data_IF_011153971583
#
_entry.id   IF_011153971583
#
_cell.length_a   1.000
_cell.length_b   1.000
_cell.length_c   1.000
_cell.angle_alpha   90.00
_cell.angle_beta   90.00
_cell.angle_gamma   90.00
#
_symmetry.space_group_name_H-M   'P 1'
#
loop_
_entity.id
_entity.type
_entity.pdbx_description
1 polymer ?
#
# COMPACT_ATOMS: atom_id res chain seq x y z
N UNK A 1 29.85 -34.00 -22.38
CA UNK A 1 30.63 -33.27 -23.04
C UNK A 1 30.62 -33.96 -24.66
N UNK A 2 31.64 -33.02 -25.64
CA UNK A 2 30.39 -31.80 -26.33
C UNK A 2 31.11 -32.91 -28.20
N UNK A 3 29.98 -31.97 -28.48
CA UNK A 3 30.15 -31.44 -29.85
C UNK A 3 29.01 -30.35 -30.42
N UNK A 4 29.18 -29.02 -30.42
CA UNK A 4 29.98 -28.35 -31.47
C UNK A 4 29.40 -28.77 -33.20
N UNK A 5 29.51 -27.79 -34.27
CA UNK A 5 29.81 -26.34 -34.56
C UNK A 5 28.84 -26.36 -35.35
N UNK A 6 28.47 -25.06 -36.45
CA UNK A 6 29.37 -23.40 -35.63
C UNK A 6 28.14 -22.46 -36.41
N UNK A 7 28.43 -21.09 -35.72
CA UNK A 7 27.81 -19.82 -36.45
C UNK A 7 27.25 -20.14 -37.87
N UNK A 8 26.38 -18.57 -37.51
CA UNK A 8 26.25 -17.76 -38.51
C UNK A 8 25.90 -18.02 -40.04
N UNK A 9 24.71 -17.24 -40.75
CA UNK A 9 24.73 -16.09 -41.51
C UNK A 9 23.92 -15.05 -41.75
N UNK A 10 23.97 -13.92 -41.62
CA UNK A 10 23.58 -12.95 -42.29
C UNK A 10 21.87 -12.41 -42.73
N UNK A 11 21.66 -11.43 -42.19
CA UNK A 11 20.53 -10.43 -42.02
C UNK A 11 20.93 -9.56 -43.45
N UNK A 12 19.59 -8.67 -43.82
CA UNK A 12 19.76 -8.00 -45.30
C UNK A 12 19.47 -8.40 -46.78
N UNK A 13 18.67 -8.37 -47.36
CA UNK A 13 17.66 -6.82 -47.49
C UNK A 13 16.16 -7.51 -48.43
N UNK A 14 15.60 -6.15 -47.90
CA UNK A 14 14.27 -5.80 -49.36
C UNK A 14 13.16 -6.76 -50.01
N UNK A 15 12.04 -6.04 -49.18
CA UNK A 15 11.24 -5.77 -50.31
C UNK A 15 9.96 -6.44 -50.51
N UNK A 16 8.82 -6.10 -50.48
CA UNK A 16 7.89 -6.42 -51.52
C UNK A 16 6.73 -7.49 -51.69
N UNK A 17 5.74 -7.50 -51.19
CA UNK A 17 4.35 -8.58 -51.57
C UNK A 17 3.56 -8.92 -50.40
N UNK A 18 2.54 -8.87 -50.20
CA UNK A 18 1.75 -9.43 -49.07
C UNK A 18 1.00 -10.52 -49.36
N UNK A 19 2.29 -11.69 -49.06
CA UNK A 19 1.44 -12.87 -49.26
C UNK A 19 0.60 -13.72 -47.69
N UNK A 20 -0.90 -14.06 -47.97
CA UNK A 20 -1.84 -14.78 -47.20
C UNK A 20 -1.37 -15.35 -46.42
N UNK A 21 -1.52 -14.96 -45.30
CA UNK A 21 -1.45 -16.42 -43.99
C UNK A 21 -2.57 -16.90 -43.89
N UNK A 22 -2.67 -17.88 -44.14
CA UNK A 22 -4.12 -18.49 -44.07
C UNK A 22 -4.30 -19.57 -42.72
N UNK A 23 -4.65 -19.10 -41.75
CA UNK A 23 -4.97 -19.71 -40.17
C UNK A 23 -5.39 -21.34 -40.25
N UNK A 24 -4.29 -22.09 -39.40
CA UNK A 24 -4.85 -23.60 -39.57
C UNK A 24 -5.42 -23.78 -38.36
N UNK A 25 -6.28 -24.52 -38.18
CA UNK A 25 -7.16 -25.14 -36.95
C UNK A 25 -6.74 -26.22 -36.45
N UNK A 26 -5.75 -26.19 -35.66
CA UNK A 26 -5.21 -27.22 -34.04
C UNK A 26 -5.43 -26.98 -32.93
N UNK A 27 -6.32 -27.79 -31.80
CA UNK A 27 -5.77 -28.23 -30.37
C UNK A 27 -6.32 -26.80 -29.81
N UNK A 28 -7.48 -26.12 -30.67
CA UNK A 28 -8.86 -25.80 -29.25
C UNK A 28 -8.56 -24.20 -28.61
N UNK A 29 -7.73 -23.42 -29.11
CA UNK A 29 -6.80 -22.34 -28.52
C UNK A 29 -6.53 -21.67 -29.31
N UNK A 30 -7.52 -20.24 -28.87
CA UNK A 30 -6.98 -18.81 -29.84
C UNK A 30 -5.98 -18.23 -29.65
N UNK A 31 -5.13 -18.27 -30.02
CA UNK A 31 -3.84 -17.58 -29.61
C UNK A 31 -3.58 -16.01 -30.79
N UNK A 32 -3.56 -14.81 -30.27
CA UNK A 32 -3.88 -13.77 -30.96
C UNK A 32 -1.79 -13.19 -30.15
N UNK A 33 -1.21 -12.63 -31.10
CA UNK A 33 -0.09 -12.33 -30.19
C UNK A 33 0.17 -10.85 -30.62
N UNK A 34 0.29 -10.68 -29.72
CA UNK A 34 0.47 -9.14 -28.58
C UNK A 34 1.85 -8.74 -28.80
N UNK A 35 2.00 -7.94 -29.36
CA UNK A 35 3.06 -6.86 -29.72
C UNK A 35 2.32 -5.69 -30.18
N UNK A 36 2.80 -4.44 -29.10
CA UNK A 36 2.86 -3.31 -29.53
C UNK A 36 2.00 -2.38 -30.48
N UNK A 37 1.37 -1.51 -30.24
CA UNK A 37 1.52 -0.44 -29.85
C UNK A 37 0.22 0.19 -29.33
N UNK A 38 0.20 0.94 -28.00
CA UNK A 38 -0.70 1.97 -27.41
C UNK A 38 0.09 2.98 -26.63
N UNK A 39 -0.08 4.05 -27.31
CA UNK A 39 0.30 5.54 -26.63
C UNK A 39 -0.95 5.79 -25.71
N UNK A 40 -0.65 6.45 -24.67
CA UNK A 40 -1.44 6.39 -23.74
C UNK A 40 -2.74 7.83 -24.47
N UNK A 41 -3.94 7.35 -24.44
CA UNK A 41 -4.59 8.42 -24.51
C UNK A 41 -5.60 9.09 -23.12
N UNK A 42 -6.01 10.51 -23.24
CA UNK A 42 -6.23 10.87 -21.71
C UNK A 42 -7.52 10.21 -21.40
N UNK A 43 -8.09 10.09 -19.69
CA UNK A 43 -9.38 9.64 -19.38
C UNK A 43 -10.27 10.45 -20.45
N UNK A 44 -11.73 10.25 -20.48
CA UNK A 44 -13.01 10.53 -21.08
C UNK A 44 -13.66 10.53 -22.36
N UNK A 45 -12.65 9.70 -23.57
CA UNK A 45 -13.15 9.44 -24.68
C UNK A 45 -13.67 8.04 -24.81
N UNK A 46 -15.16 7.36 -25.59
CA UNK A 46 -15.40 6.20 -25.72
C UNK A 46 -14.58 5.62 -26.88
N UNK A 47 -14.18 4.77 -27.51
CA UNK A 47 -13.30 4.14 -28.57
C UNK A 47 -13.79 4.48 -29.96
N UNK A 48 -13.70 5.33 -30.81
CA UNK A 48 -14.74 5.41 -31.98
C UNK A 48 -14.26 3.91 -32.67
N UNK A 49 -14.79 3.41 -33.09
CA UNK A 49 -14.71 1.89 -33.95
C UNK A 49 -14.82 2.31 -35.57
N UNK A 50 -13.39 2.48 -35.91
CA UNK A 50 -13.22 3.29 -37.29
C UNK A 50 -13.54 1.69 -38.56
N UNK A 51 -14.65 2.04 -39.29
CA UNK A 51 -15.05 1.14 -40.12
C UNK A 51 -14.59 1.27 -41.02
N UNK A 52 -13.89 -0.01 -41.22
CA UNK A 52 -13.20 -0.59 -42.47
C UNK A 52 -14.37 -1.18 -43.50
N UNK A 53 -14.57 -0.23 -44.43
CA UNK A 53 -15.79 -0.53 -45.83
C UNK A 53 -15.39 -2.31 -46.51
N UNK A 54 -15.71 -2.98 -46.40
CA UNK A 54 -15.48 -4.26 -47.03
C UNK A 54 -16.57 -4.96 -47.51
N UNK A 55 -17.45 -5.21 -48.30
CA UNK A 55 -18.34 -6.27 -48.79
C UNK A 55 -17.90 -7.58 -48.77
N UNK A 56 -17.65 -8.43 -48.05
CA UNK A 56 -17.69 -9.70 -47.36
C UNK A 56 -17.73 -10.52 -46.42
N UNK A 57 -18.33 -9.52 -45.19
CA UNK A 57 -17.61 -10.48 -44.04
C UNK A 57 -18.97 -9.44 -43.43
N UNK A 58 -20.07 -9.95 -43.69
CA UNK A 58 -21.72 -9.73 -43.40
C UNK A 58 -22.36 -11.36 -43.60
N UNK A 59 -22.08 -12.22 -43.99
CA UNK A 59 -22.70 -13.46 -44.62
C UNK A 59 -22.37 -14.51 -43.52
N UNK A 60 -21.37 -14.41 -42.91
CA UNK A 60 -20.48 -14.88 -41.68
C UNK A 60 -21.26 -14.81 -40.58
N UNK A 61 -22.20 -14.22 -40.26
CA UNK A 61 -23.05 -13.92 -39.02
C UNK A 61 -24.38 -14.04 -38.85
N UNK A 62 -24.92 -15.02 -39.61
CA UNK A 62 -26.83 -15.28 -39.32
C UNK A 62 -26.49 -17.23 -38.87
N UNK A 63 -25.90 -16.94 -37.61
CA UNK A 63 -25.90 -18.37 -37.37
C UNK A 63 -25.83 -18.58 -35.72
N UNK A 64 -25.65 -17.35 -34.81
CA UNK A 64 -26.01 -17.71 -33.70
C UNK A 64 -26.61 -16.73 -32.31
N UNK A 65 -27.81 -16.71 -32.58
CA UNK A 65 -28.46 -15.12 -32.09
C UNK A 65 -28.55 -15.16 -30.58
N UNK A 66 -28.13 -16.61 -29.99
CA UNK A 66 -28.41 -16.23 -28.47
C UNK A 66 -26.95 -16.49 -28.03
N UNK A 67 -25.86 -16.46 -28.55
CA UNK A 67 -24.57 -16.72 -28.07
C UNK A 67 -23.79 -14.83 -27.84
N UNK A 68 -24.81 -14.17 -28.96
CA UNK A 68 -24.14 -12.76 -29.08
C UNK A 68 -25.18 -12.50 -28.15
N UNK A 69 -26.20 -12.51 -27.34
CA UNK A 69 -27.23 -11.76 -26.64
C UNK A 69 -26.24 -12.39 -25.15
N UNK A 70 -26.19 -13.88 -24.70
CA UNK A 70 -25.39 -14.37 -23.43
C UNK A 70 -24.21 -13.41 -23.51
N UNK A 71 -23.01 -13.55 -23.77
CA UNK A 71 -21.94 -12.22 -23.73
C UNK A 71 -22.04 -10.97 -23.77
N UNK A 72 -23.03 -9.85 -24.69
CA UNK A 72 -23.90 -9.15 -24.13
C UNK A 72 -24.44 -8.79 -23.06
N UNK A 73 -25.21 -9.83 -22.67
CA UNK A 73 -25.61 -9.85 -20.81
C UNK A 73 -24.77 -10.16 -20.04
N UNK A 74 -23.92 -10.73 -20.13
CA UNK A 74 -22.79 -11.08 -19.50
C UNK A 74 -22.32 -9.37 -19.19
N UNK A 75 -21.13 -8.90 -20.41
CA UNK A 75 -20.72 -7.88 -20.31
C UNK A 75 -21.43 -6.36 -19.56
N UNK A 76 -23.13 -6.45 -19.96
CA UNK A 76 -23.73 -5.29 -19.67
C UNK A 76 -23.65 -5.69 -17.58
N UNK A 77 -24.11 -7.01 -17.14
CA UNK A 77 -23.95 -6.85 -16.10
C UNK A 77 -22.66 -6.58 -15.28
N UNK A 78 -21.87 -7.00 -15.46
CA UNK A 78 -20.34 -6.58 -15.35
C UNK A 78 -20.00 -5.44 -15.31
N UNK A 79 -20.99 -4.64 -16.24
CA UNK A 79 -20.20 -3.21 -16.15
C UNK A 79 -21.35 -1.97 -15.14
N UNK A 80 -21.96 -3.16 -15.05
CA UNK A 80 -23.40 -2.48 -13.80
C UNK A 80 -23.12 -2.79 -12.76
N UNK A 81 -22.13 -3.69 -12.30
CA UNK A 81 -22.09 -3.81 -11.21
C UNK A 81 -21.08 -3.07 -10.20
N UNK A 82 -20.94 -2.02 -10.06
CA UNK A 82 -20.17 -0.54 -9.36
C UNK A 82 -19.52 -0.91 -8.42
N UNK A 83 -20.04 -2.14 -7.76
CA UNK A 83 -19.03 -2.73 -6.52
C UNK A 83 -17.90 -3.51 -7.13
N UNK A 84 -17.72 -4.35 -8.34
CA UNK A 84 -16.74 -4.94 -8.64
C UNK A 84 -16.04 -4.34 -9.38
N UNK A 85 -16.59 -2.89 -10.20
CA UNK A 85 -15.40 -1.92 -10.42
C UNK A 85 -14.67 -1.45 -10.08
N UNK A 86 -15.19 -1.35 -8.67
CA UNK A 86 -14.20 -0.64 -7.58
C UNK A 86 -12.74 -1.75 -6.90
N UNK A 87 -12.78 -2.57 -7.42
CA UNK A 87 -11.75 -3.49 -7.47
C UNK A 87 -11.57 -3.87 -6.08
N UNK A 88 -10.61 -3.86 -5.33
CA UNK A 88 -9.66 -4.05 -4.53
C UNK A 88 -10.46 -3.08 -2.98
N UNK A 89 -10.49 -1.79 -3.75
CA UNK A 89 -10.99 -1.01 -2.52
C UNK A 89 -12.95 -1.23 -2.43
N UNK A 90 -13.53 -2.20 -2.78
CA UNK A 90 -14.65 -2.64 -2.43
C UNK A 90 -15.01 -4.02 -1.95
N UNK A 91 -13.12 -4.29 -1.43
CA UNK A 91 -13.06 -6.18 -0.78
C UNK A 91 -14.07 -6.49 0.62
N UNK A 92 -13.94 -5.58 1.10
CA UNK A 92 -15.15 -5.74 2.38
C UNK A 92 -15.87 -5.70 1.84
N UNK A 93 -16.75 -4.66 1.15
CA UNK A 93 -18.32 -4.67 0.75
C UNK A 93 -18.72 -6.05 0.01
N UNK A 94 -17.75 -6.55 -1.17
CA UNK A 94 -18.02 -7.94 -2.13
C UNK A 94 -18.27 -9.27 -1.08
N UNK A 95 -17.00 -8.89 0.11
CA UNK A 95 -17.17 -10.31 0.96
C UNK A 95 -18.81 -10.01 1.87
N UNK A 96 -18.86 -8.97 2.42
CA UNK A 96 -20.20 -8.72 2.67
C UNK A 96 -21.77 -9.18 1.95
N UNK A 97 -21.30 -8.65 0.77
CA UNK A 97 -22.19 -8.88 0.43
C UNK A 97 -22.47 -10.67 -0.15
N UNK A 98 -21.45 -11.24 -0.19
CA UNK A 98 -21.21 -12.69 -0.36
C UNK A 98 -21.94 -13.32 0.71
N UNK A 99 -21.42 -12.96 2.08
CA UNK A 99 -21.97 -13.42 2.95
C UNK A 99 -23.68 -13.57 3.25
N UNK A 100 -23.79 -12.19 3.12
CA UNK A 100 -25.50 -12.05 2.76
C UNK A 100 -26.47 -12.81 2.27
N UNK A 101 -25.57 -13.02 0.77
CA UNK A 101 -26.22 -14.07 -0.10
C UNK A 101 -26.28 -15.42 0.88
N UNK A 102 -25.16 -15.66 1.18
CA UNK A 102 -24.94 -17.47 1.73
C UNK A 102 -25.91 -17.40 3.20
N UNK A 103 -25.89 -16.19 3.75
CA UNK A 103 -27.32 -16.07 5.05
C UNK A 103 -28.30 -16.10 4.70
N UNK A 104 -29.01 -15.65 3.57
CA UNK A 104 -30.16 -15.86 3.03
C UNK A 104 -30.61 -16.80 2.77
N UNK A 105 -29.63 -17.95 1.58
CA UNK A 105 -29.89 -19.41 1.48
C UNK A 105 -30.07 -20.05 2.52
N UNK A 106 -28.87 -20.00 3.80
CA UNK A 106 -29.21 -20.79 4.36
C UNK A 106 -31.03 -20.78 5.23
N UNK A 107 -30.81 -19.27 5.34
CA UNK A 107 -31.98 -19.37 6.13
C UNK A 107 -33.48 -19.95 5.68
N UNK A 108 -33.66 -20.02 4.61
CA UNK A 108 -34.12 -20.60 3.45
C UNK A 108 -34.47 -21.78 3.77
N UNK A 109 -33.10 -22.49 3.61
CA UNK A 109 -32.84 -24.28 3.95
C UNK A 109 -33.81 -24.62 5.32
N UNK A 110 -32.80 -23.67 6.31
CA UNK A 110 -33.79 -23.84 7.48
C UNK A 110 -35.31 -23.99 7.66
N UNK A 111 -36.00 -22.99 7.17
CA UNK A 111 -37.15 -22.81 7.08
C UNK A 111 -37.88 -23.75 5.93
N UNK A 112 -37.26 -24.63 5.22
CA UNK A 112 -38.34 -25.71 4.66
C UNK A 112 -38.25 -27.01 5.06
N UNK A 113 -37.16 -27.42 6.11
CA UNK A 113 -37.13 -28.34 6.95
C UNK A 113 -37.92 -28.09 8.42
N UNK A 114 -38.48 -26.89 8.57
CA UNK A 114 -39.64 -26.70 9.52
C UNK A 114 -38.31 -25.93 10.80
N UNK A 115 -37.51 -25.70 10.35
CA UNK A 115 -36.09 -25.89 11.45
C UNK A 115 -36.38 -24.40 12.16
N UNK A 116 -36.67 -24.39 13.63
CA UNK A 116 -36.66 -22.93 14.40
C UNK A 116 -35.29 -22.27 14.42
N UNK A 117 -34.59 -22.58 12.88
CA UNK A 117 -32.98 -21.67 13.71
C UNK A 117 -32.62 -20.99 12.25
N UNK A 118 -31.81 -20.16 12.90
CA UNK A 118 -31.35 -19.17 11.77
C UNK A 118 -29.33 -19.31 11.67
N UNK A 119 -29.02 -18.86 10.38
CA UNK A 119 -27.86 -19.27 10.33
C UNK A 119 -26.65 -18.29 10.98
N UNK A 120 -26.83 -17.34 11.41
CA UNK A 120 -25.98 -15.98 12.29
C UNK A 120 -25.84 -17.12 14.05
N UNK A 121 -27.05 -17.95 14.17
CA UNK A 121 -26.63 -18.90 15.23
C UNK A 121 -25.58 -19.47 15.33
N UNK A 122 -25.46 -19.86 14.23
CA UNK A 122 -24.49 -21.21 14.07
C UNK A 122 -23.27 -21.45 15.09
N UNK A 123 -22.38 -19.81 14.97
CA UNK A 123 -21.39 -20.41 15.14
C UNK A 123 -21.48 -20.05 16.85
N UNK A 124 -22.15 -19.70 17.45
CA UNK A 124 -22.19 -19.69 18.79
C UNK A 124 -22.80 -21.29 19.25
N UNK A 125 -24.01 -21.31 18.77
CA UNK A 125 -24.57 -23.07 19.12
C UNK A 125 -23.45 -23.65 18.65
N UNK A 126 -22.42 -23.47 18.04
CA UNK A 126 -21.28 -25.15 17.80
C UNK A 126 -20.36 -24.69 18.62
N UNK A 127 -20.01 -24.06 19.32
CA UNK A 127 -18.95 -23.41 19.98
C UNK A 127 -19.49 -23.71 21.18
N UNK A 128 -20.55 -23.45 21.92
CA UNK A 128 -21.67 -24.08 23.17
C UNK A 128 -21.49 -25.48 23.16
N UNK A 129 -22.03 -26.19 22.39
CA UNK A 129 -21.76 -27.72 22.34
C UNK A 129 -20.88 -28.22 22.17
N UNK A 130 -19.54 -27.99 21.34
CA UNK A 130 -18.67 -28.43 21.09
C UNK A 130 -17.27 -27.98 22.41
N UNK A 131 -17.59 -27.11 22.89
CA UNK A 131 -16.59 -26.23 23.89
C UNK A 131 -17.25 -26.63 25.25
N UNK A 132 -18.73 -26.81 25.31
CA UNK A 132 -19.39 -26.65 26.45
C UNK A 132 -19.30 -25.05 26.83
N UNK A 133 -20.33 -25.34 27.96
CA UNK A 133 -20.72 -23.81 28.48
C UNK A 133 -19.45 -22.62 28.61
N UNK A 134 -20.36 -21.52 27.40
CA UNK A 134 -19.16 -20.34 27.63
C UNK A 134 -19.49 -19.09 28.26
N UNK A 135 -18.43 -18.23 28.29
CA UNK A 135 -19.00 -16.74 29.10
C UNK A 135 -19.74 -15.57 27.60
N UNK A 136 -20.37 -14.83 27.66
CA UNK A 136 -20.25 -13.77 26.47
C UNK A 136 -18.74 -13.40 26.16
N UNK A 137 -18.03 -13.13 26.68
CA UNK A 137 -16.44 -12.52 26.99
C UNK A 137 -15.44 -13.85 25.77
N UNK A 138 -15.73 -14.91 26.32
CA UNK A 138 -14.61 -16.05 26.23
C UNK A 138 -15.59 -16.27 24.47
N UNK A 139 -17.21 -16.43 24.57
CA UNK A 139 -17.09 -16.53 23.22
C UNK A 139 -17.12 -15.32 22.08
N UNK A 140 -17.05 -14.00 22.12
CA UNK A 140 -16.93 -13.16 21.44
C UNK A 140 -15.13 -13.58 21.32
N UNK A 141 -14.33 -13.70 21.88
CA UNK A 141 -13.09 -14.30 22.05
C UNK A 141 -12.36 -15.30 20.75
N UNK A 142 -13.42 -16.17 21.24
CA UNK A 142 -13.43 -17.70 20.51
C UNK A 142 -14.02 -17.82 19.08
N UNK A 143 -14.95 -16.61 18.84
CA UNK A 143 -15.33 -16.05 17.52
C UNK A 143 -14.80 -15.24 16.53
N UNK A 144 -14.11 -14.41 17.12
CA UNK A 144 -13.86 -12.74 16.50
C UNK A 144 -14.62 -11.84 16.65
N UNK A 145 -15.57 -12.06 17.32
CA UNK A 145 -16.52 -11.44 16.98
C UNK A 145 -16.44 -10.01 18.27
N UNK A 146 -17.34 -9.49 17.85
CA UNK A 146 -17.49 -8.45 18.63
C UNK A 146 -18.58 -8.11 20.62
N UNK A 147 -17.95 -8.40 21.63
CA UNK A 147 -19.36 -8.01 22.47
C UNK A 147 -20.80 -8.46 22.01
N UNK A 148 -20.55 -6.77 21.54
CA UNK A 148 -22.59 -6.77 21.06
C UNK A 148 -22.77 -7.40 20.29
N UNK A 149 -22.26 -8.11 19.10
CA UNK A 149 -22.59 -9.35 18.35
C UNK A 149 -23.15 -10.19 18.84
N UNK A 150 -21.99 -10.69 20.09
CA UNK A 150 -22.32 -11.98 20.49
C UNK A 150 -23.95 -12.00 21.47
N UNK A 151 -23.69 -11.11 21.92
CA UNK A 151 -24.71 -10.78 23.31
C UNK A 151 -26.14 -10.08 22.20
N UNK A 152 -26.12 -9.97 21.13
CA UNK A 152 -27.25 -9.94 19.95
C UNK A 152 -27.93 -11.42 19.68
N UNK A 153 -26.67 -11.98 19.11
CA UNK A 153 -26.74 -13.52 19.06
C UNK A 153 -27.38 -14.99 20.43
N UNK A 154 -27.00 -14.46 21.37
CA UNK A 154 -27.48 -14.85 22.82
C UNK A 154 -28.89 -14.53 23.14
N UNK A 155 -29.37 -13.33 22.67
CA UNK A 155 -30.78 -12.68 22.82
C UNK A 155 -31.45 -13.36 22.29
N UNK A 156 -31.26 -13.22 20.88
CA UNK A 156 -32.02 -14.30 20.22
C UNK A 156 -32.15 -15.82 20.07
N UNK A 157 -31.03 -16.47 20.38
CA UNK A 157 -31.33 -17.81 20.88
C UNK A 157 -32.04 -18.15 22.32
N UNK A 158 -31.82 -17.23 23.57
CA UNK A 158 -32.43 -17.42 24.11
C UNK A 158 -33.89 -17.04 24.13
N UNK A 159 -34.21 -16.32 23.73
CA UNK A 159 -35.35 -15.71 22.91
C UNK A 159 -36.59 -16.98 22.43
N UNK A 160 -35.80 -18.19 21.71
CA UNK A 160 -36.24 -19.08 21.07
C UNK A 160 -36.22 -20.30 21.96
N UNK A 161 -35.46 -20.52 23.26
CA UNK A 161 -35.18 -21.17 24.25
C UNK A 161 -34.41 -22.26 23.98
N UNK A 162 -33.22 -22.14 22.55
CA UNK A 162 -32.47 -22.82 22.47
C UNK A 162 -31.02 -22.82 23.30
N UNK A 163 -30.79 -21.46 24.00
CA UNK A 163 -29.82 -21.14 25.23
C UNK A 163 -30.24 -20.69 26.24
N UNK A 164 -29.78 -21.12 27.06
CA UNK A 164 -29.64 -20.43 28.88
C UNK A 164 -28.50 -19.45 28.93
N UNK A 165 -29.02 -18.37 29.31
CA UNK A 165 -28.15 -17.09 30.03
C UNK A 165 -28.29 -16.64 31.47
N UNK A 166 -27.34 -18.05 32.32
CA UNK A 166 -27.77 -17.82 34.05
C UNK A 166 -26.22 -17.22 34.40
N UNK A 167 -26.21 -16.26 35.30
CA UNK A 167 -25.69 -15.76 36.33
C UNK A 167 -24.62 -16.70 36.86
N UNK A 168 -23.35 -16.14 36.22
CA UNK A 168 -22.02 -17.60 36.50
C UNK A 168 -21.51 -17.41 38.37
N UNK A 169 -21.78 -18.35 38.90
CA UNK A 169 -21.38 -18.70 40.15
C UNK A 169 -20.51 -18.13 40.92
N UNK A 170 -19.06 -17.65 39.89
CA UNK A 170 -18.15 -17.14 40.82
C UNK A 170 -18.13 -15.87 40.34
N UNK A 171 -18.81 -15.13 39.29
CA UNK A 171 -18.91 -13.58 39.36
C UNK A 171 -19.97 -12.95 38.88
N UNK A 172 -21.13 -12.78 39.57
CA UNK A 172 -22.66 -12.28 39.17
C UNK A 172 -22.93 -11.83 38.26
N UNK A 173 -22.05 -10.62 37.56
CA UNK A 173 -21.67 -9.30 36.20
C UNK A 173 -21.44 -10.02 34.88
N UNK A 174 -21.04 -11.83 35.41
CA UNK A 174 -20.89 -12.75 34.06
C UNK A 174 -22.06 -13.50 33.83
N UNK A 175 -22.44 -13.76 32.45
CA UNK A 175 -23.41 -14.83 32.25
C UNK A 175 -22.75 -16.42 31.35
N UNK A 176 -23.30 -17.58 31.87
CA UNK A 176 -22.86 -18.39 31.41
C UNK A 176 -23.55 -19.47 30.20
N UNK A 177 -23.29 -19.25 29.02
CA UNK A 177 -24.28 -19.55 28.10
C UNK A 177 -24.19 -21.18 27.83
N UNK A 178 -25.49 -21.73 27.74
CA UNK A 178 -25.37 -23.13 27.71
C UNK A 178 -26.61 -23.61 26.96
N UNK A 179 -26.84 -25.33 26.27
CA UNK A 179 -27.50 -24.93 25.31
C UNK A 179 -28.63 -25.69 26.32
N UNK A 180 -29.69 -25.53 26.47
CA UNK A 180 -31.27 -26.09 26.93
C UNK A 180 -31.47 -27.65 26.20
N UNK A 181 -32.29 -27.99 26.98
CA UNK A 181 -32.80 -29.11 26.41
C UNK A 181 -33.30 -29.26 24.75
N UNK A 182 -34.44 -28.69 24.91
CA UNK A 182 -34.75 -28.21 23.12
C UNK A 182 -33.52 -27.88 22.48
N UNK A 183 -32.30 -26.76 22.76
CA UNK A 183 -31.15 -27.27 21.86
C UNK A 183 -30.18 -28.19 21.92
N UNK A 184 -30.36 -28.99 22.48
CA UNK A 184 -29.29 -30.40 22.30
C UNK A 184 -30.60 -31.27 21.56
N UNK A 185 -31.98 -31.10 21.64
CA UNK A 185 -33.02 -31.77 20.75
C UNK A 185 -32.57 -31.71 19.38
N UNK A 186 -31.98 -30.06 18.51
CA UNK A 186 -32.15 -29.83 17.32
C UNK A 186 -30.49 -30.56 17.11
N UNK A 187 -29.36 -30.87 17.32
CA UNK A 187 -28.58 -31.01 16.66
C UNK A 187 -28.48 -32.16 16.15
N UNK A 188 -29.15 -33.42 16.23
CA UNK A 188 -29.54 -34.35 15.78
C UNK A 188 -30.25 -34.15 14.26
N UNK A 189 -31.04 -33.16 14.07
CA UNK A 189 -31.75 -32.63 12.96
C UNK A 189 -31.05 -31.37 12.06
N UNK A 190 -30.04 -31.12 12.58
CA UNK A 190 -29.10 -29.88 12.05
C UNK A 190 -27.98 -30.51 11.44
N UNK A 191 -27.49 -31.46 11.73
CA UNK A 191 -26.59 -32.44 11.83
C UNK A 191 -26.24 -33.06 10.08
N UNK A 192 -27.05 -33.53 9.59
CA UNK A 192 -27.52 -33.75 8.38
C UNK A 192 -27.37 -32.84 7.22
N UNK A 193 -28.44 -31.66 7.95
CA UNK A 193 -28.27 -30.40 6.75
C UNK A 193 -27.09 -29.61 6.68
N UNK A 194 -26.48 -29.65 7.49
CA UNK A 194 -24.88 -29.01 7.80
C UNK A 194 -23.98 -29.76 7.63
N UNK A 195 -24.02 -31.14 7.04
CA UNK A 195 -23.37 -31.86 5.61
C UNK A 195 -23.67 -31.65 4.31
N UNK A 196 -24.87 -31.65 4.23
CA UNK A 196 -25.40 -31.36 2.90
C UNK A 196 -25.26 -29.84 1.91
N UNK A 197 -25.09 -29.04 3.18
CA UNK A 197 -24.89 -27.48 3.21
C UNK A 197 -23.39 -27.37 3.09
N UNK A 198 -22.68 -27.95 3.80
CA UNK A 198 -21.00 -27.99 3.75
C UNK A 198 -20.52 -28.55 2.53
N UNK A 199 -21.78 -29.49 1.43
CA UNK A 199 -21.39 -30.17 0.16
C UNK A 199 -21.46 -29.36 -0.90
N UNK A 200 -22.47 -28.55 -0.88
CA UNK A 200 -23.15 -27.23 -1.82
C UNK A 200 -22.09 -25.66 -1.46
N UNK A 201 -21.82 -25.89 -0.30
CA UNK A 201 -20.51 -24.42 -0.28
C UNK A 201 -19.11 -25.38 -0.80
N UNK A 202 -18.81 -26.26 -0.89
CA UNK A 202 -17.98 -26.94 -1.25
C UNK A 202 -18.06 -26.80 -2.99
N UNK A 203 -18.99 -27.10 -3.61
CA UNK A 203 -19.13 -27.32 -4.79
C UNK A 203 -18.87 -25.64 -5.11
N UNK A 204 -19.72 -24.97 -4.54
CA UNK A 204 -19.36 -23.39 -5.07
C UNK A 204 -17.88 -23.12 -4.99
N UNK A 205 -17.41 -23.30 -4.09
CA UNK A 205 -15.66 -22.90 -3.74
C UNK A 205 -15.03 -23.61 -4.71
N UNK A 206 -15.43 -24.83 -5.29
CA UNK A 206 -14.67 -25.62 -6.11
C UNK A 206 -14.18 -24.72 -8.07
N UNK A 207 -15.68 -23.31 -7.90
CA UNK A 207 -15.45 -22.99 -9.25
C UNK A 207 -14.52 -21.60 -8.98
N UNK A 208 -13.49 -21.36 -7.64
CA UNK A 208 -12.89 -20.39 -7.40
C UNK A 208 -11.59 -20.52 -8.21
N UNK A 209 -10.84 -21.88 -8.35
CA UNK A 209 -10.04 -22.13 -9.03
C UNK A 209 -8.64 -22.07 -7.82
N UNK A 210 -8.89 -21.76 -6.52
CA UNK A 210 -8.03 -21.39 -5.50
C UNK A 210 -8.87 -21.97 -4.24
N UNK A 211 -7.95 -21.98 -3.28
CA UNK A 211 -8.53 -22.73 -2.27
C UNK A 211 -8.49 -21.61 -1.01
N UNK A 212 -10.09 -21.29 -1.14
CA UNK A 212 -10.45 -20.08 -0.49
C UNK A 212 -10.35 -20.02 0.65
N UNK A 213 -10.25 -21.02 1.67
CA UNK A 213 -9.98 -21.24 3.09
C UNK A 213 -8.47 -20.42 3.24
N UNK A 214 -7.54 -21.32 2.38
CA UNK A 214 -6.07 -20.78 2.44
C UNK A 214 -6.25 -19.25 1.85
N UNK A 215 -6.91 -18.73 1.06
CA UNK A 215 -6.66 -17.17 0.80
C UNK A 215 -7.24 -16.54 2.26
N UNK A 216 -8.62 -17.00 2.63
CA UNK A 216 -9.01 -16.10 3.93
C UNK A 216 -8.21 -16.10 4.69
N UNK A 217 -7.30 -17.24 5.44
CA UNK A 217 -6.27 -17.28 6.24
C UNK A 217 -5.16 -16.53 6.19
N UNK A 218 -4.59 -16.62 5.14
CA UNK A 218 -3.73 -15.31 4.32
C UNK A 218 -4.16 -14.14 4.84
N UNK A 219 -5.07 -13.60 4.21
CA UNK A 219 -5.69 -12.56 5.00
C UNK A 219 -5.78 -12.06 6.20
N UNK A 220 -6.43 -13.34 6.84
CA UNK A 220 -6.64 -12.69 8.17
C UNK A 220 -5.34 -12.34 9.01
N UNK A 221 -4.61 -13.60 8.77
CA UNK A 221 -3.19 -13.60 9.77
C UNK A 221 -2.15 -12.14 9.18
N UNK A 222 -2.28 -11.75 7.70
CA UNK A 222 -1.84 -10.53 7.54
C UNK A 222 -2.53 -9.69 7.79
N UNK A 223 -3.33 -9.77 8.33
CA UNK A 223 -4.25 -8.32 8.80
C UNK A 223 -3.63 -8.40 10.66
N UNK A 224 -3.19 -9.74 10.72
CA UNK A 224 -3.28 -9.80 12.58
C UNK A 224 -1.25 -9.32 12.43
N UNK A 225 -0.48 -9.18 11.60
CA UNK A 225 0.43 -8.44 11.46
C UNK A 225 0.90 -7.43 11.54
N UNK A 226 0.26 -6.58 10.80
CA UNK A 226 0.33 -5.14 10.23
C UNK A 226 -1.70 -4.68 9.84
N UNK A 227 -2.20 -4.27 10.65
CA UNK A 227 -3.58 -3.71 10.49
C UNK A 227 -3.39 -2.91 9.02
N UNK A 228 -5.00 -2.68 8.17
CA UNK A 228 -5.47 -1.50 7.04
C UNK A 228 -4.60 -0.72 7.20
N UNK A 229 -4.98 0.47 8.42
CA UNK A 229 -4.71 1.71 8.61
C UNK A 229 -3.15 1.96 8.85
N UNK A 230 -2.64 1.25 9.29
CA UNK A 230 -0.51 0.96 9.52
C UNK A 230 -0.29 1.01 8.13
N UNK A 231 -0.27 -0.22 7.17
CA UNK A 231 -0.41 -0.19 6.05
C UNK A 231 -0.53 1.10 4.97
N UNK A 232 -1.83 1.55 5.03
CA UNK A 232 -2.40 2.79 4.48
C UNK A 232 -0.96 3.80 4.73
N UNK A 233 -0.56 3.88 5.90
CA UNK A 233 -0.31 5.11 6.77
C UNK A 233 1.14 5.01 6.22
N UNK A 234 1.48 3.66 6.23
CA UNK A 234 3.37 3.76 5.54
C UNK A 234 2.96 3.46 3.66
N UNK A 235 2.23 3.14 2.95
CA UNK A 235 1.94 4.02 1.38
C UNK A 235 1.86 5.51 1.93
N UNK A 236 1.38 5.84 2.15
CA UNK A 236 1.24 7.47 2.64
C UNK A 236 2.88 7.93 2.71
N UNK A 237 3.43 7.61 4.01
CA UNK A 237 4.46 7.62 4.09
C UNK A 237 5.90 7.57 2.84
N UNK A 238 5.89 6.63 2.29
CA UNK A 238 6.40 6.17 0.77
C UNK A 238 5.67 7.35 -0.46
N UNK A 239 5.01 7.57 -0.47
CA UNK A 239 4.55 8.62 -1.73
C UNK A 239 4.80 9.91 -1.23
N UNK A 240 4.51 10.91 0.31
CA UNK A 240 5.26 11.46 0.45
C UNK A 240 6.87 11.79 0.49
N UNK A 241 7.54 10.68 1.04
CA UNK A 241 9.13 10.34 0.28
C UNK A 241 9.25 10.46 -0.89
N UNK A 242 9.19 9.62 -1.73
CA UNK A 242 9.04 9.71 -3.52
C UNK A 242 8.27 10.91 -4.13
N UNK A 243 7.32 11.91 -3.26
CA UNK A 243 7.32 13.10 -4.47
C UNK A 243 7.96 14.36 -3.90
N UNK A 244 9.30 13.68 -2.72
CA UNK A 244 10.23 14.68 -2.88
C UNK A 244 11.39 14.74 -3.68
N UNK A 245 11.39 16.13 -4.58
CA UNK A 245 12.63 15.72 -5.70
C UNK A 245 14.04 16.72 -5.12
N UNK A 246 14.89 16.08 -5.36
CA UNK A 246 16.09 16.57 -4.92
C UNK A 246 16.66 17.60 -6.12
N UNK A 247 16.80 19.13 -6.28
CA UNK A 247 17.47 19.84 -7.23
C UNK A 247 18.83 20.57 -6.79
N UNK A 248 19.48 20.71 -8.06
CA UNK A 248 20.69 21.91 -7.20
C UNK A 248 20.48 23.06 -7.33
N UNK A 249 20.82 24.03 -6.84
CA UNK A 249 21.09 25.81 -7.07
C UNK A 249 20.76 25.90 -8.08
N UNK A 250 19.84 26.82 -8.73
CA UNK A 250 20.00 27.23 -10.02
C UNK A 250 19.68 29.15 -9.68
N UNK A 251 20.99 29.78 -10.86
CA UNK A 251 21.04 31.62 -10.37
C UNK A 251 19.36 32.08 -10.60
N UNK A 252 18.30 31.27 -10.75
CA UNK A 252 17.05 31.97 -10.35
C UNK A 252 16.87 32.41 -9.16
N UNK A 253 15.89 33.36 -9.34
CA UNK A 253 15.84 34.64 -7.59
C UNK A 253 15.24 33.46 -6.60
N UNK A 254 14.36 32.72 -6.80
CA UNK A 254 13.50 31.35 -5.75
C UNK A 254 14.39 31.19 -5.16
N UNK A 255 15.58 30.73 -5.85
CA UNK A 255 16.65 29.86 -4.73
C UNK A 255 17.07 30.59 -3.46
N UNK A 256 17.27 31.54 -4.45
CA UNK A 256 18.52 32.45 -3.26
C UNK A 256 17.28 32.73 -2.43
N UNK A 257 16.56 33.26 -2.59
CA UNK A 257 15.00 33.79 -1.89
C UNK A 257 15.16 32.69 -1.08
N UNK A 258 14.60 31.13 -1.44
CA UNK A 258 14.06 29.98 -0.35
C UNK A 258 15.74 29.79 0.29
N UNK A 259 16.90 29.79 -0.36
CA UNK A 259 18.30 29.42 0.88
C UNK A 259 17.96 30.09 1.45
N UNK A 260 18.16 31.58 1.81
CA UNK A 260 17.84 32.58 2.96
C UNK A 260 16.25 32.25 3.70
N UNK A 261 15.79 32.31 3.78
CA UNK A 261 14.31 32.20 4.04
C UNK A 261 14.46 30.54 5.00
N UNK A 262 14.41 29.57 4.04
CA UNK A 262 14.96 28.37 5.05
C UNK A 262 15.93 28.59 6.35
N UNK A 263 17.20 29.29 5.83
CA UNK A 263 18.13 29.07 7.01
C UNK A 263 17.63 30.26 8.10
N UNK A 264 17.25 31.33 7.65
CA UNK A 264 16.47 32.22 8.49
C UNK A 264 15.45 31.53 9.61
N UNK A 265 14.51 31.16 8.97
CA UNK A 265 13.61 30.32 9.90
C UNK A 265 13.86 29.15 10.97
N UNK A 266 15.21 28.63 10.23
CA UNK A 266 15.74 27.48 10.93
C UNK A 266 16.60 28.44 12.23
N UNK A 267 17.24 29.07 11.72
CA UNK A 267 18.23 29.84 12.98
C UNK A 267 17.76 30.74 13.69
N UNK A 268 16.26 31.35 13.48
CA UNK A 268 15.59 32.71 14.56
C UNK A 268 14.91 31.17 15.63
N UNK A 269 14.41 30.07 15.23
CA UNK A 269 13.75 29.31 15.98
C UNK A 269 14.15 28.83 17.18
N UNK A 270 15.83 28.17 16.58
CA UNK A 270 16.29 27.63 17.59
C UNK A 270 17.41 28.59 18.11
N UNK A 271 17.99 29.26 17.29
CA UNK A 271 19.15 30.72 17.53
C UNK A 271 19.13 31.76 17.76
N UNK A 272 20.26 32.53 16.64
CA UNK A 272 20.13 34.24 16.40
C UNK A 272 20.92 33.70 15.24
N UNK A 273 20.66 34.83 14.12
CA UNK A 273 21.21 34.93 13.13
C UNK A 273 22.43 35.30 13.11
N UNK A 274 23.73 34.81 13.00
CA UNK A 274 25.07 35.37 12.81
C UNK A 274 25.62 36.15 12.25
N UNK A 275 26.67 36.80 12.04
CA UNK A 275 26.81 37.97 11.27
C UNK A 275 27.86 37.32 9.81
N UNK A 276 28.68 35.91 10.52
CA UNK A 276 29.08 34.83 9.41
C UNK A 276 27.78 33.92 8.62
N UNK A 277 26.63 34.07 9.27
CA UNK A 277 25.35 33.23 8.30
C UNK A 277 24.57 34.44 7.66
N UNK A 278 24.90 35.34 7.68
CA UNK A 278 24.59 36.67 6.74
C UNK A 278 25.39 36.41 5.72
N UNK A 279 26.64 36.56 5.98
CA UNK A 279 27.88 36.63 4.79
C UNK A 279 27.06 35.34 3.48
N UNK A 280 26.84 34.50 4.11
CA UNK A 280 26.36 32.78 3.57
C UNK A 280 25.43 32.99 2.90
N UNK A 281 24.32 33.75 3.46
CA UNK A 281 22.74 33.50 2.64
C UNK A 281 22.82 34.69 1.73
N UNK A 282 23.10 35.61 2.20
CA UNK A 282 23.19 37.52 1.38
C UNK A 282 24.19 36.57 -0.32
N UNK A 283 25.24 35.99 -0.52
CA UNK A 283 25.79 36.01 -1.38
C UNK A 283 26.35 34.26 -1.56
N UNK A 284 25.42 33.88 -1.93
CA UNK A 284 25.42 31.75 -1.67
C UNK A 284 26.87 31.79 -3.08
N UNK A 285 26.42 32.35 -4.44
CA UNK A 285 27.19 32.05 -5.41
C UNK A 285 28.71 32.29 -5.29
N UNK A 286 29.03 33.62 -4.59
CA UNK A 286 30.30 33.90 -4.00
C UNK A 286 30.95 33.31 -3.29
N UNK A 287 30.49 32.78 -2.11
CA UNK A 287 30.25 31.92 -0.75
C UNK A 287 30.72 30.49 -1.04
N UNK A 288 29.66 29.87 -2.10
CA UNK A 288 29.52 28.24 -1.85
C UNK A 288 29.72 27.86 -3.22
N UNK A 289 29.35 28.39 -4.33
CA UNK A 289 29.34 28.11 -5.83
C UNK A 289 30.50 28.27 -6.77
N UNK A 290 31.15 29.26 -6.40
CA UNK A 290 32.09 29.62 -7.20
C UNK A 290 33.78 29.49 -6.81
N UNK A 291 33.42 29.00 -5.52
CA UNK A 291 34.60 27.87 -4.55
C UNK A 291 35.07 26.58 -5.40
N UNK A 292 33.91 26.29 -6.05
CA UNK A 292 33.59 24.69 -6.18
C UNK A 292 32.54 23.72 -5.40
N UNK A 293 32.01 24.59 -4.24
CA UNK A 293 30.99 24.13 -3.72
C UNK A 293 29.47 23.89 -4.47
N UNK A 294 28.81 23.12 -3.74
CA UNK A 294 27.64 22.82 -4.16
C UNK A 294 25.93 23.44 -3.23
N UNK A 295 25.17 24.04 -3.64
CA UNK A 295 23.66 24.38 -2.88
C UNK A 295 22.43 22.99 -3.50
N UNK A 296 22.14 22.53 -3.13
CA UNK A 296 20.94 21.57 -2.91
C UNK A 296 19.46 21.75 -2.50
N UNK A 297 18.62 21.31 -3.15
CA UNK A 297 17.26 21.87 -2.68
C UNK A 297 16.13 20.54 -2.62
N UNK A 298 15.01 20.50 -1.83
CA UNK A 298 14.19 19.78 -1.45
C UNK A 298 12.62 20.33 -2.56
N UNK A 299 12.06 20.29 -3.36
CA UNK A 299 11.18 20.86 -3.77
C UNK A 299 10.21 19.36 -3.83
N UNK A 300 8.92 19.82 -3.10
CA UNK A 300 8.01 19.72 -2.95
C UNK A 300 6.59 20.20 -3.26
N UNK A 301 5.65 19.05 -4.63
CA UNK A 301 4.91 19.83 -5.66
C UNK A 301 5.61 21.33 -6.27
N UNK A 302 5.40 22.07 -5.81
CA UNK A 302 6.03 23.35 -6.37
C UNK A 302 6.59 24.11 -5.46
N UNK A 303 6.98 23.84 -4.62
CA UNK A 303 7.37 24.11 -3.42
C UNK A 303 8.77 24.31 -2.86
N UNK A 304 9.73 24.76 -2.92
CA UNK A 304 11.28 24.47 -2.21
C UNK A 304 11.36 24.75 -0.47
N UNK A 305 10.98 23.50 0.12
CA UNK A 305 10.67 23.58 1.24
C UNK A 305 12.28 22.96 2.21
N UNK A 306 12.82 22.80 1.92
CA UNK A 306 14.62 22.47 2.39
C UNK A 306 15.66 22.72 1.39
N UNK A 307 16.82 22.68 2.13
CA UNK A 307 18.03 22.98 1.39
C UNK A 307 19.19 22.22 2.73
N UNK A 308 20.68 22.29 1.76
CA UNK A 308 21.91 21.89 2.02
C UNK A 308 22.58 22.29 1.42
N UNK A 309 24.11 22.68 1.98
CA UNK A 309 25.17 22.82 1.07
C UNK A 309 26.28 22.44 1.84
N UNK A 310 27.24 22.09 0.60
CA UNK A 310 28.84 21.53 0.46
C UNK A 310 29.13 22.65 0.57
N UNK A 311 29.89 23.56 1.41
CA UNK A 311 31.09 24.66 1.10
C UNK A 311 31.68 23.92 1.32
N UNK A 312 32.87 24.17 0.19
CA UNK A 312 34.20 23.53 -0.15
C UNK A 312 35.53 24.82 0.76
N UNK A 313 35.88 24.12 1.72
CA UNK A 313 37.23 24.70 2.57
C UNK A 313 37.93 24.38 1.92
N UNK A 314 38.74 23.32 1.91
CA UNK A 314 39.82 22.78 1.08
C UNK A 314 40.30 21.80 0.12
N UNK A 315 40.85 21.65 -0.52
CA UNK A 315 40.92 20.85 -2.24
C UNK A 315 40.79 19.06 -1.19
N UNK A 316 39.28 18.74 -1.45
CA UNK A 316 38.65 17.77 -1.25
C UNK A 316 37.87 17.89 0.04
N UNK A 317 37.83 19.08 0.70
CA UNK A 317 37.39 18.97 2.05
C UNK A 317 35.63 19.83 2.06
N UNK A 318 34.61 19.56 2.54
CA UNK A 318 33.17 20.01 2.48
C UNK A 318 32.88 20.33 3.43
N UNK A 319 32.33 21.62 3.92
CA UNK A 319 31.74 21.64 4.84
C UNK A 319 29.99 21.68 4.90
N UNK A 320 29.38 20.45 5.08
CA UNK A 320 28.16 20.45 5.42
C UNK A 320 27.29 21.26 6.00
N UNK A 321 26.77 22.43 5.48
CA UNK A 321 26.52 23.65 6.41
C UNK A 321 24.53 23.95 5.51
N UNK A 322 24.30 25.11 6.37
CA UNK A 322 23.03 25.90 5.77
C UNK A 322 21.92 24.58 5.57
N UNK A 323 21.66 23.43 6.42
CA UNK A 323 20.69 22.48 6.54
C UNK A 323 19.33 22.44 6.79
N UNK A 324 18.47 23.25 6.45
CA UNK A 324 17.25 23.31 6.90
C UNK A 324 16.39 22.83 5.93
N UNK A 325 15.20 22.62 6.96
CA UNK A 325 13.76 22.32 6.25
C UNK A 325 12.92 22.80 7.20
N UNK A 326 11.83 23.70 6.37
CA UNK A 326 10.66 24.37 6.88
C UNK A 326 9.57 23.65 7.92
N UNK A 327 9.55 23.67 9.21
CA UNK A 327 8.42 23.30 9.77
C UNK A 327 7.17 22.40 9.17
N UNK A 328 6.47 23.02 8.24
CA UNK A 328 5.33 22.21 7.82
C UNK A 328 5.77 21.18 6.80
N UNK A 329 6.91 20.74 6.78
CA UNK A 329 7.41 19.54 5.91
C UNK A 329 8.63 18.94 6.81
N UNK A 330 8.94 19.20 8.23
CA UNK A 330 9.46 18.29 8.76
C UNK A 330 8.78 17.03 9.04
N UNK A 331 9.38 16.05 9.94
CA UNK A 331 9.19 14.84 9.91
C UNK A 331 9.21 14.02 9.25
N UNK A 332 8.60 14.39 7.57
CA UNK A 332 8.62 13.77 6.23
C UNK A 332 10.19 12.88 5.55
N UNK A 333 10.48 13.15 6.82
CA UNK A 333 12.27 12.62 6.33
C UNK A 333 13.12 13.44 5.45
N UNK A 334 12.85 14.55 4.54
CA UNK A 334 13.44 15.57 3.93
C UNK A 334 15.08 15.65 4.08
N UNK A 335 15.22 16.02 5.46
CA UNK A 335 16.76 16.22 5.44
C UNK A 335 17.32 15.35 5.45
N UNK A 336 16.94 13.83 5.40
CA UNK A 336 17.71 12.72 5.08
C UNK A 336 17.40 12.13 3.59
N UNK A 337 17.05 13.22 2.81
CA UNK A 337 17.00 12.62 1.47
C UNK A 337 18.31 14.19 0.96
N UNK A 338 18.03 14.98 1.75
CA UNK A 338 18.90 15.95 1.54
C UNK A 338 20.17 15.33 1.82
N UNK A 339 20.90 15.17 3.09
CA UNK A 339 21.69 14.72 3.65
C UNK A 339 22.11 13.10 2.33
N UNK A 340 21.64 12.75 2.26
CA UNK A 340 21.82 11.30 1.13
C UNK A 340 22.62 11.96 0.32
N UNK A 341 21.73 13.12 -0.53
CA UNK A 341 22.23 13.43 -1.88
C UNK A 341 23.05 14.46 -1.95
N UNK A 342 24.03 15.45 -0.93
CA UNK A 342 24.96 16.40 -0.35
C UNK A 342 25.76 15.18 -0.34
N UNK A 343 25.80 13.94 0.25
CA UNK A 343 26.92 12.81 0.12
C UNK A 343 27.68 12.48 -1.13
N UNK A 344 26.04 12.08 -2.11
CA UNK A 344 26.48 11.43 -2.92
C UNK A 344 26.97 12.47 -4.29
N UNK A 345 26.33 14.05 -4.13
CA UNK A 345 27.30 14.96 -4.87
C UNK A 345 28.88 14.94 -4.58
N UNK A 346 28.96 14.77 -3.03
CA UNK A 346 30.77 15.02 -2.63
C UNK A 346 31.06 14.44 -3.20
N UNK A 347 30.54 12.81 -2.85
CA UNK A 347 31.81 11.78 -4.21
C UNK A 347 31.87 12.40 -5.80
N UNK A 348 30.82 12.79 -6.28
CA UNK A 348 30.89 13.22 -7.45
C UNK A 348 31.99 14.31 -7.55
N UNK A 349 31.91 15.15 -6.32
CA UNK A 349 33.04 16.59 -6.23
C UNK A 349 34.44 15.91 -5.71
N UNK A 350 34.63 14.85 -6.15
CA UNK A 350 36.17 14.08 -5.54
C UNK A 350 36.00 14.58 -4.04
N UNK A 351 35.14 14.75 -2.83
CA UNK A 351 35.43 14.97 -1.63
C UNK A 351 36.34 13.69 -1.09
N UNK A 352 37.56 13.90 0.06
CA UNK A 352 37.91 12.99 0.77
C UNK A 352 37.22 13.07 1.87
N UNK A 353 36.49 14.32 2.36
CA UNK A 353 36.20 14.11 3.95
C UNK A 353 35.26 15.46 3.91
N UNK A 354 33.96 14.73 4.43
CA UNK A 354 33.21 15.58 4.88
C UNK A 354 32.64 16.08 6.22
N UNK A 355 32.46 17.45 6.60
CA UNK A 355 32.49 17.40 7.97
C UNK A 355 31.11 18.43 8.37
N UNK A 356 30.94 18.53 9.43
CA UNK A 356 29.86 19.06 9.76
C UNK A 356 29.83 19.54 11.51
N UNK A 357 29.35 21.46 11.18
CA UNK A 357 29.29 21.86 12.66
C UNK A 357 27.68 21.78 13.30
N UNK A 358 27.66 21.17 14.45
CA UNK A 358 26.18 21.10 14.89
C UNK A 358 26.17 21.66 16.65
N UNK A 359 24.71 22.05 17.11
CA UNK A 359 24.68 22.04 18.55
C UNK A 359 24.39 20.41 18.77
N UNK A 360 24.47 20.18 20.17
CA UNK A 360 24.66 19.10 21.12
C UNK A 360 23.13 18.55 21.37
N UNK A 361 22.00 19.34 21.60
CA UNK A 361 21.06 19.85 21.92
C UNK A 361 20.12 19.69 20.86
N UNK A 362 20.19 19.71 19.56
CA UNK A 362 19.54 19.09 18.37
C UNK A 362 19.82 17.94 17.88
N UNK A 363 19.01 16.99 19.36
CA UNK A 363 19.34 15.28 18.91
C UNK A 363 18.76 14.99 17.89
N UNK A 364 17.49 15.27 17.20
CA UNK A 364 17.02 14.88 15.82
C UNK A 364 18.19 15.01 14.54
N UNK A 365 19.04 16.31 14.86
CA UNK A 365 20.24 16.36 13.76
C UNK A 365 21.05 15.50 13.90
N UNK A 366 21.77 15.38 15.27
CA UNK A 366 22.82 14.33 15.50
C UNK A 366 22.13 13.20 15.36
N UNK A 367 21.53 12.88 15.69
CA UNK A 367 20.45 11.16 15.31
C UNK A 367 20.87 10.92 14.06
N UNK A 368 20.32 11.85 13.14
CA UNK A 368 20.49 11.89 11.81
C UNK A 368 21.79 11.68 11.22
N UNK A 369 23.08 12.67 11.51
CA UNK A 369 24.10 12.60 11.29
C UNK A 369 24.80 11.46 11.51
N UNK A 370 24.58 10.76 12.97
CA UNK A 370 25.20 9.26 13.14
C UNK A 370 24.12 8.13 12.47
N UNK A 371 23.43 8.32 11.78
CA UNK A 371 22.40 6.99 10.91
C UNK A 371 23.19 7.46 9.61
N UNK A 372 23.76 8.28 9.29
CA UNK A 372 24.61 8.39 7.26
C UNK A 372 25.68 7.89 7.61
N UNK A 373 26.25 8.16 8.72
CA UNK A 373 27.60 7.46 9.33
C UNK A 373 28.77 8.40 9.34
N UNK A 374 28.44 10.07 9.91
CA UNK A 374 29.21 10.66 10.42
C UNK A 374 29.95 10.34 11.65
N UNK A 375 30.91 10.53 12.44
CA UNK A 375 31.23 10.15 14.01
C UNK A 375 31.90 11.64 14.45
N UNK A 376 31.41 11.73 15.29
CA UNK A 376 32.19 12.99 16.29
C UNK A 376 33.60 12.93 16.54
N UNK A 377 34.21 13.59 16.26
CA UNK A 377 36.21 14.37 16.03
C UNK A 377 35.92 15.47 17.18
N UNK A 378 35.36 16.00 17.76
CA UNK A 378 35.20 17.53 18.38
C UNK A 378 33.94 17.51 18.98
N UNK A 379 34.38 17.87 20.47
CA UNK A 379 33.27 18.23 20.87
C UNK A 379 33.66 19.68 22.03
N UNK A 380 32.54 21.00 22.08
CA UNK A 380 32.86 21.78 23.33
C UNK A 380 32.85 23.24 21.67
N UNK A 381 33.38 24.60 22.34
CA UNK A 381 32.84 25.57 21.14
C UNK A 381 33.49 25.53 20.20
N UNK A 382 32.71 25.97 19.16
CA UNK A 382 33.36 26.44 17.56
C UNK A 382 33.85 27.72 17.46
N UNK A 383 35.00 27.68 16.63
CA UNK A 383 35.19 29.33 16.61
C UNK A 383 34.60 29.98 15.23
N UNK A 384 34.13 29.43 14.54
CA UNK A 384 33.18 29.86 13.51
C UNK A 384 31.90 30.24 13.83
N UNK A 385 31.18 29.83 14.61
CA UNK A 385 29.78 29.33 15.51
C UNK A 385 29.72 29.37 16.38
N UNK A 386 29.03 30.60 16.87
CA UNK A 386 29.08 30.47 18.39
C UNK A 386 27.82 29.64 19.17
N UNK A 387 27.09 29.07 18.33
CA UNK A 387 25.67 28.02 18.21
C UNK A 387 26.39 26.56 18.22
N UNK A 388 27.39 26.31 17.70
CA UNK A 388 28.16 25.15 17.69
C UNK A 388 28.46 24.73 18.66
N UNK A 389 28.92 23.88 18.98
CA UNK A 389 29.72 22.73 20.68
C UNK A 389 30.14 21.42 20.14
N UNK A 390 29.55 20.86 18.25
CA UNK A 390 29.97 19.43 18.26
C UNK A 390 30.23 19.41 16.33
N UNK A 391 31.14 18.80 16.76
CA UNK A 391 31.93 18.79 15.13
C UNK A 391 31.66 17.44 14.71
N UNK A 392 31.36 17.23 13.77
CA UNK A 392 31.22 15.60 12.82
C UNK A 392 31.67 15.46 11.54
N UNK A 393 32.29 14.11 11.15
CA UNK A 393 32.53 14.21 9.64
C UNK A 393 32.75 12.48 9.47
N UNK A 394 32.89 12.35 8.10
CA UNK A 394 32.83 11.22 7.42
C UNK A 394 34.29 11.09 6.56
N UNK A 395 34.52 10.45 6.14
CA UNK A 395 35.72 9.51 5.26
C UNK A 395 34.95 9.43 3.91
N UNK A 396 35.31 9.55 2.55
CA UNK A 396 34.04 9.28 1.54
C UNK A 396 34.76 8.20 0.87
#
# INVERSE_FOLDING_TARGET
MPCRQASCFRDLDRRNGPEAATSHWKDGTWGIPLRRTLRRAPLGQTPVVIGCRGSRIQDAWRGSGQFSKLLQNQYRTWLMDFIKHLGLLALGSRLRRLSDRIMASGADIYRGDELDFEPRWFPLYRLVDERGPQTVGGAAQALGMTHAAVSQTVRAMAGRGILSAEKDARDERRRVLSLTARGRELLPKLQPLWDDIQAAVRDIASHCGADVLAVLDGMEHALQESDLAQRTADHGRRRQRDSVAIEPFSPDPEFRDAFRDLNVEWLEKYFRVEPVDHEVLDDPDRIIIEPGGEILFARVDAHLVGTCALQRTEPGVYELTKMAVTEAYQGRQIGKALMRAALDRARGLHAKRVFLVTNSGLTPAVTLYRRVGFKVVRAGPHPKYERGDLTMEMLM
#
